data_IF_072698913994
#
_entry.id   IF_072698913994
#
_cell.length_a   1.000
_cell.length_b   1.000
_cell.length_c   1.000
_cell.angle_alpha   90.00
_cell.angle_beta   90.00
_cell.angle_gamma   90.00
#
_symmetry.space_group_name_H-M   'P 1'
#
loop_
_entity.id
_entity.type
_entity.pdbx_description
1 polymer ?
#
# COMPACT_ATOMS: atom_id res chain seq x y z
N UNK A 1 -56.60 38.66 -44.93
CA UNK A 1 -55.13 39.16 -44.80
C UNK A 1 -54.76 37.48 -43.50
N UNK A 2 -54.05 36.74 -43.99
CA UNK A 2 -53.47 35.30 -43.94
C UNK A 2 -52.19 35.54 -43.06
N UNK A 3 -51.96 35.44 -41.64
CA UNK A 3 -51.17 35.89 -40.98
C UNK A 3 -50.35 33.95 -41.28
N UNK A 4 -49.21 34.32 -41.37
CA UNK A 4 -48.29 32.53 -41.48
C UNK A 4 -47.88 32.57 -39.84
N UNK A 5 -47.75 31.44 -39.61
CA UNK A 5 -47.64 31.36 -38.26
C UNK A 5 -45.98 31.31 -38.82
N UNK A 6 -44.84 31.12 -38.05
CA UNK A 6 -43.75 31.18 -37.98
C UNK A 6 -43.05 30.54 -36.99
N UNK A 7 -42.93 28.80 -37.66
CA UNK A 7 -42.74 27.94 -36.40
C UNK A 7 -41.37 28.21 -36.12
N UNK A 8 -40.69 28.23 -35.00
CA UNK A 8 -39.50 28.55 -34.29
C UNK A 8 -38.55 26.90 -34.20
N UNK A 9 -37.65 26.47 -35.05
CA UNK A 9 -37.46 25.48 -34.64
C UNK A 9 -36.32 25.29 -33.63
N UNK A 10 -36.64 24.31 -32.56
CA UNK A 10 -35.80 24.46 -31.35
C UNK A 10 -34.41 23.65 -31.08
N UNK A 11 -33.59 24.85 -30.61
CA UNK A 11 -31.93 23.95 -31.03
C UNK A 11 -31.86 22.47 -30.71
N UNK A 12 -31.32 21.96 -31.21
CA UNK A 12 -30.87 20.09 -31.15
C UNK A 12 -29.76 20.29 -30.17
N UNK A 13 -29.81 20.01 -29.08
CA UNK A 13 -28.63 19.81 -28.12
C UNK A 13 -27.77 18.97 -28.41
N UNK A 14 -26.28 19.14 -28.59
CA UNK A 14 -25.05 18.56 -28.95
C UNK A 14 -24.60 18.26 -27.57
N UNK A 15 -24.61 16.90 -28.22
CA UNK A 15 -24.30 15.81 -27.15
C UNK A 15 -22.46 16.07 -27.38
N UNK A 16 -22.55 16.57 -25.93
CA UNK A 16 -21.19 16.54 -25.57
C UNK A 16 -20.11 15.06 -25.58
N UNK A 17 -19.22 14.84 -26.65
CA UNK A 17 -18.54 13.60 -26.63
C UNK A 17 -18.04 13.33 -25.47
N UNK A 18 -18.44 12.23 -24.80
CA UNK A 18 -17.72 11.27 -23.98
C UNK A 18 -16.32 11.67 -23.97
N UNK A 19 -15.29 12.09 -23.38
CA UNK A 19 -14.19 12.10 -23.30
C UNK A 19 -13.52 10.52 -23.18
N UNK A 20 -12.97 10.16 -23.69
CA UNK A 20 -12.54 8.68 -23.95
C UNK A 20 -11.79 8.75 -22.17
N UNK A 21 -12.28 7.58 -21.70
CA UNK A 21 -11.93 6.97 -20.32
C UNK A 21 -10.49 6.65 -20.52
N UNK A 22 -9.58 7.05 -19.91
CA UNK A 22 -7.80 6.53 -19.80
C UNK A 22 -8.25 5.53 -19.09
N UNK A 23 -7.57 4.58 -20.10
CA UNK A 23 -7.55 2.67 -19.41
C UNK A 23 -6.86 3.24 -18.29
N UNK A 24 -7.66 2.86 -17.10
CA UNK A 24 -6.88 2.42 -15.75
C UNK A 24 -6.05 1.39 -15.63
N UNK A 25 -5.16 1.50 -15.76
CA UNK A 25 -3.90 0.64 -16.28
C UNK A 25 -3.82 -0.10 -14.65
N UNK A 26 -4.03 -1.32 -14.93
CA UNK A 26 -4.14 -2.35 -13.98
C UNK A 26 -2.75 -1.93 -12.61
N UNK A 27 -3.24 -1.89 -11.53
CA UNK A 27 -2.35 -1.49 -10.76
C UNK A 27 -1.21 -2.75 -9.98
N UNK A 28 -1.94 -3.96 -11.00
CA UNK A 28 -1.20 -5.22 -10.37
C UNK A 28 -0.24 -5.05 -11.40
N UNK A 29 -0.22 -4.39 -12.81
CA UNK A 29 1.07 -4.61 -13.89
C UNK A 29 2.21 -3.74 -13.75
N UNK A 30 2.09 -2.73 -12.34
CA UNK A 30 2.57 -1.68 -12.01
C UNK A 30 3.73 -2.27 -11.34
N UNK A 31 5.47 -1.98 -11.79
CA UNK A 31 6.34 -2.59 -11.27
C UNK A 31 6.86 -2.17 -9.67
N UNK A 32 6.87 -3.10 -8.66
CA UNK A 32 6.78 -3.58 -7.42
C UNK A 32 8.12 -2.94 -6.74
N UNK A 33 9.18 -1.88 -6.56
CA UNK A 33 10.22 -2.07 -5.82
C UNK A 33 10.96 -1.97 -7.10
N UNK A 34 10.72 -1.92 -8.68
CA UNK A 34 11.37 -1.93 -9.53
C UNK A 34 11.59 -3.00 -10.64
N UNK A 35 10.27 -4.37 -9.71
CA UNK A 35 10.65 -5.52 -10.37
C UNK A 35 9.16 -5.68 -10.65
N UNK A 36 9.06 -6.02 -11.89
CA UNK A 36 7.69 -6.60 -12.72
C UNK A 36 7.05 -7.65 -12.18
N UNK A 37 5.66 -7.78 -12.00
CA UNK A 37 4.61 -8.66 -11.19
C UNK A 37 4.83 -10.05 -11.69
N UNK A 38 5.43 -10.99 -11.00
CA UNK A 38 5.70 -12.50 -11.36
C UNK A 38 4.06 -12.97 -12.16
N UNK A 39 4.30 -13.75 -13.26
CA UNK A 39 3.67 -14.39 -14.30
C UNK A 39 3.53 -15.73 -14.30
N UNK A 40 2.41 -16.46 -13.55
CA UNK A 40 2.50 -17.92 -13.42
C UNK A 40 2.12 -18.81 -14.46
N UNK A 41 3.29 -19.71 -14.48
CA UNK A 41 2.93 -20.86 -15.74
C UNK A 41 2.09 -21.58 -15.45
N UNK A 42 1.18 -22.16 -16.59
CA UNK A 42 0.24 -23.27 -16.73
C UNK A 42 0.85 -24.64 -15.98
N UNK A 43 0.40 -24.68 -15.01
CA UNK A 43 0.37 -26.41 -13.92
C UNK A 43 1.75 -25.60 -12.79
N UNK A 44 2.05 -24.43 -12.50
CA UNK A 44 3.36 -24.11 -11.97
C UNK A 44 2.88 -24.43 -10.36
N UNK A 45 3.68 -25.51 -9.63
CA UNK A 45 2.98 -25.65 -8.22
C UNK A 45 2.89 -23.73 -7.43
N UNK A 46 1.95 -23.86 -6.01
CA UNK A 46 1.79 -22.86 -5.36
C UNK A 46 3.28 -22.57 -4.82
N UNK A 47 3.70 -21.48 -4.44
CA UNK A 47 5.33 -21.58 -3.99
C UNK A 47 5.95 -22.18 -4.63
N UNK A 48 6.26 -22.34 -5.60
CA UNK A 48 7.71 -22.85 -6.17
C UNK A 48 8.59 -22.12 -6.20
N UNK A 49 10.29 -22.19 -6.15
CA UNK A 49 11.28 -22.51 -6.11
C UNK A 49 11.11 -20.90 -6.69
N UNK A 50 11.24 -20.69 -7.98
CA UNK A 50 11.34 -19.42 -8.68
C UNK A 50 10.21 -18.24 -8.23
N UNK A 51 9.11 -18.65 -7.90
CA UNK A 51 8.34 -17.54 -7.12
C UNK A 51 8.59 -17.12 -5.83
N UNK A 52 9.53 -18.10 -5.06
CA UNK A 52 9.71 -17.88 -3.59
C UNK A 52 11.11 -16.98 -3.89
N UNK A 53 11.99 -17.28 -4.51
CA UNK A 53 12.78 -16.27 -5.41
C UNK A 53 12.66 -14.95 -5.79
N UNK A 54 11.41 -14.58 -6.66
CA UNK A 54 10.70 -13.28 -7.38
C UNK A 54 10.49 -12.72 -5.99
N UNK A 55 9.82 -13.12 -4.52
CA UNK A 55 9.06 -12.72 -3.33
C UNK A 55 10.37 -12.04 -2.68
N UNK A 56 11.10 -12.99 -2.39
CA UNK A 56 12.68 -12.52 -1.61
C UNK A 56 13.27 -11.63 -2.74
N UNK A 57 13.46 -10.84 -3.86
CA UNK A 57 14.11 -9.96 -4.59
C UNK A 57 13.18 -8.77 -4.35
N UNK A 58 11.95 -8.75 -4.48
CA UNK A 58 10.65 -7.69 -4.19
C UNK A 58 11.38 -7.46 -2.66
N UNK A 59 11.03 -8.35 -1.56
CA UNK A 59 11.36 -8.13 0.07
C UNK A 59 12.41 -7.19 0.04
N UNK A 60 14.03 -8.11 -0.33
CA UNK A 60 15.23 -7.50 -0.64
C UNK A 60 15.35 -6.01 -1.15
N UNK A 61 14.58 -5.81 -2.05
CA UNK A 61 14.47 -4.51 -2.77
C UNK A 61 13.61 -3.49 -1.73
N UNK A 62 12.62 -4.09 -1.60
CA UNK A 62 11.90 -2.93 -0.32
C UNK A 62 12.95 -2.84 0.87
N UNK A 63 13.28 -3.74 1.43
CA UNK A 63 14.60 -3.69 2.46
C UNK A 63 15.87 -2.38 2.51
N UNK A 64 16.03 -2.63 0.90
CA UNK A 64 17.31 -1.87 1.02
C UNK A 64 16.82 -0.20 0.82
N UNK A 65 15.32 0.14 -0.15
CA UNK A 65 14.91 1.49 0.05
C UNK A 65 14.19 2.05 0.87
N UNK A 66 13.77 1.15 2.35
CA UNK A 66 13.19 1.33 3.49
C UNK A 66 14.57 2.10 4.71
N UNK A 67 15.44 1.12 4.49
CA UNK A 67 16.98 1.26 5.06
C UNK A 67 17.56 2.85 4.58
N UNK A 68 17.64 3.28 3.55
CA UNK A 68 18.14 4.32 2.81
C UNK A 68 17.14 5.57 3.04
N UNK A 69 16.09 5.95 3.42
CA UNK A 69 14.49 6.28 3.79
C UNK A 69 15.07 6.67 5.38
N UNK A 70 15.26 5.23 5.95
CA UNK A 70 15.58 5.84 7.13
C UNK A 70 17.15 6.27 7.86
N UNK A 71 17.97 5.91 6.74
CA UNK A 71 19.01 6.91 7.17
C UNK A 71 19.49 8.23 6.84
N UNK A 72 18.45 8.48 5.80
CA UNK A 72 18.76 10.11 4.65
C UNK A 72 17.92 10.70 6.05
N UNK A 73 16.91 10.15 6.53
CA UNK A 73 15.85 11.10 7.84
C UNK A 73 16.88 11.15 8.98
N UNK A 74 17.86 10.31 8.95
CA UNK A 74 18.68 10.30 10.28
C UNK A 74 19.27 11.32 10.28
N UNK A 75 20.07 11.85 9.08
CA UNK A 75 21.22 12.71 8.70
C UNK A 75 20.48 13.91 8.89
N UNK A 76 18.95 14.29 8.38
CA UNK A 76 18.52 15.41 8.09
C UNK A 76 18.04 15.83 9.49
N UNK A 77 17.55 14.86 10.44
CA UNK A 77 17.57 15.37 11.31
C UNK A 77 18.47 16.05 13.10
N UNK A 78 19.50 15.20 12.30
CA UNK A 78 20.77 15.55 13.51
C UNK A 78 21.41 16.95 12.21
N UNK A 79 21.14 17.25 11.14
CA UNK A 79 21.78 18.40 10.42
C UNK A 79 20.81 19.49 11.00
N UNK A 80 19.42 19.42 11.57
CA UNK A 80 18.41 20.26 11.96
C UNK A 80 18.46 20.77 13.39
N UNK A 81 18.56 19.73 13.93
CA UNK A 81 19.39 20.06 15.41
C UNK A 81 20.05 20.63 15.84
N UNK A 82 21.12 21.00 14.90
CA UNK A 82 22.43 21.62 15.07
C UNK A 82 21.80 23.69 14.78
N UNK A 83 20.85 23.67 14.13
CA UNK A 83 20.30 24.78 13.82
C UNK A 83 18.94 25.45 14.79
N UNK A 84 19.32 26.19 15.87
CA UNK A 84 18.12 26.66 16.79
C UNK A 84 17.94 28.39 16.41
N UNK A 85 17.14 28.55 15.57
CA UNK A 85 17.29 29.92 15.37
C UNK A 85 16.02 30.71 16.21
N UNK A 86 14.81 30.94 16.73
CA UNK A 86 14.15 31.31 16.90
C UNK A 86 13.07 30.60 18.24
N UNK A 87 12.78 31.17 19.06
CA UNK A 87 11.46 30.58 20.06
C UNK A 87 9.84 29.91 19.19
N UNK A 88 9.81 30.57 18.18
CA UNK A 88 8.79 30.09 17.07
C UNK A 88 9.09 29.02 16.35
N UNK A 89 9.76 29.07 15.97
CA UNK A 89 10.68 28.17 14.91
C UNK A 89 10.58 26.54 15.59
N UNK A 90 11.04 27.09 16.96
CA UNK A 90 11.43 25.68 17.93
C UNK A 90 10.07 24.57 18.20
N UNK A 91 8.39 25.55 18.42
CA UNK A 91 7.47 25.06 18.69
C UNK A 91 6.89 24.71 17.48
N UNK A 92 7.14 25.09 16.09
CA UNK A 92 6.89 24.05 14.65
C UNK A 92 7.57 22.96 14.59
N UNK A 93 9.69 23.10 14.72
CA UNK A 93 9.83 21.90 14.54
C UNK A 93 9.86 20.79 15.60
N UNK A 94 9.46 21.15 16.67
CA UNK A 94 8.48 20.05 17.82
C UNK A 94 7.86 19.11 16.74
N UNK A 95 6.78 20.03 16.83
CA UNK A 95 5.72 19.33 15.91
C UNK A 95 5.97 18.46 14.63
N UNK A 96 6.98 19.01 13.83
CA UNK A 96 7.49 18.40 12.71
C UNK A 96 8.44 16.97 13.39
N UNK A 97 9.47 17.27 14.06
CA UNK A 97 10.01 16.00 15.22
C UNK A 97 9.08 14.96 15.15
N UNK A 98 8.25 15.58 15.98
CA UNK A 98 6.85 14.34 16.67
C UNK A 98 6.48 14.06 15.73
N UNK A 99 6.31 13.61 14.56
CA UNK A 99 5.94 13.63 13.18
C UNK A 99 7.06 12.31 12.78
N UNK A 100 7.81 13.09 12.37
CA UNK A 100 9.02 12.29 11.94
C UNK A 100 9.56 11.24 12.49
N UNK A 101 9.47 11.06 13.82
CA UNK A 101 9.40 10.01 14.99
C UNK A 101 8.11 8.94 14.78
N UNK A 102 7.37 9.27 14.19
CA UNK A 102 6.24 7.93 14.10
C UNK A 102 6.10 7.56 12.42
N UNK A 103 6.79 8.76 11.76
CA UNK A 103 6.94 7.44 10.32
C UNK A 103 7.99 7.00 10.25
N UNK A 104 9.61 7.02 11.26
CA UNK A 104 10.11 6.29 11.69
C UNK A 104 9.70 5.17 12.68
N UNK A 105 8.85 5.35 13.41
CA UNK A 105 8.20 3.77 14.15
C UNK A 105 7.34 2.65 13.11
N UNK A 106 6.98 3.48 11.90
CA UNK A 106 5.92 2.62 10.83
C UNK A 106 6.76 2.37 10.21
N UNK A 107 8.08 2.81 9.63
CA UNK A 107 9.28 2.38 9.07
C UNK A 107 9.92 1.25 9.88
N UNK A 108 10.32 1.31 10.95
CA UNK A 108 10.87 0.49 11.88
C UNK A 108 9.83 -0.86 12.23
N UNK A 109 8.59 -0.57 11.89
CA UNK A 109 7.63 -2.10 12.21
C UNK A 109 7.33 -2.30 10.63
N UNK A 110 8.06 -2.01 9.87
CA UNK A 110 7.60 -2.56 8.44
C UNK A 110 8.48 -3.05 8.12
N UNK A 111 9.69 -2.72 8.33
CA UNK A 111 10.89 -3.56 8.37
C UNK A 111 11.24 -4.94 9.12
N UNK A 112 10.74 -4.83 10.55
CA UNK A 112 10.45 -6.47 10.96
C UNK A 112 9.51 -7.09 10.62
N UNK A 113 8.37 -6.72 9.55
CA UNK A 113 7.78 -7.21 8.93
C UNK A 113 8.12 -8.12 7.79
N UNK A 114 8.92 -6.90 6.93
CA UNK A 114 9.67 -7.42 5.85
C UNK A 114 10.99 -8.80 6.16
N UNK A 115 11.34 -8.41 7.48
CA UNK A 115 12.78 -9.55 7.90
C UNK A 115 11.67 -10.85 8.10
N UNK A 116 10.46 -11.09 9.25
CA UNK A 116 9.90 -11.46 9.51
C UNK A 116 9.48 -12.64 8.01
N UNK A 117 9.08 -11.62 7.31
CA UNK A 117 8.51 -12.15 5.52
C UNK A 117 9.55 -13.11 4.53
N UNK A 118 10.93 -12.84 5.02
CA UNK A 118 12.41 -13.28 4.62
C UNK A 118 12.33 -14.28 5.36
N UNK A 119 12.74 -14.31 6.46
CA UNK A 119 12.55 -15.90 7.22
C UNK A 119 11.36 -16.95 7.50
N UNK A 120 10.20 -16.63 6.70
CA UNK A 120 9.11 -17.52 6.73
C UNK A 120 9.63 -18.02 5.41
N UNK A 121 10.31 -17.41 3.99
CA UNK A 121 10.77 -18.28 2.95
C UNK A 121 11.98 -18.82 3.14
N UNK A 122 12.73 -18.53 4.12
CA UNK A 122 13.75 -19.57 4.68
C UNK A 122 12.97 -20.51 5.11
N UNK A 123 12.40 -20.73 6.26
CA UNK A 123 11.38 -21.80 6.77
C UNK A 123 10.43 -22.79 5.85
N UNK A 124 10.54 -22.14 4.29
CA UNK A 124 9.05 -22.56 3.98
C UNK A 124 7.71 -22.54 4.16
N UNK A 125 7.33 -21.57 5.01
CA UNK A 125 5.92 -21.17 5.43
C UNK A 125 5.30 -20.01 4.50
N UNK A 126 5.84 -19.51 3.79
CA UNK A 126 5.73 -18.13 2.83
C UNK A 126 4.57 -18.50 1.86
N UNK A 127 4.00 -17.38 1.74
CA UNK A 127 2.64 -17.46 1.21
C UNK A 127 1.68 -18.68 2.04
N UNK A 128 1.38 -19.06 2.93
CA UNK A 128 0.22 -19.49 3.83
C UNK A 128 0.22 -18.72 5.11
N UNK A 129 -1.23 -19.12 5.21
CA UNK A 129 -1.91 -18.21 5.80
C UNK A 129 -2.13 -18.77 7.38
N UNK A 130 -1.31 -17.88 8.63
CA UNK A 130 -0.58 -18.06 10.12
C UNK A 130 -2.08 -18.57 10.81
N UNK A 131 -3.66 -18.48 10.45
CA UNK A 131 -4.47 -19.07 10.71
C UNK A 131 -5.13 -19.89 10.37
N UNK A 132 -5.73 -20.13 9.23
CA UNK A 132 -6.24 -21.29 8.52
C UNK A 132 -5.21 -22.01 7.46
N UNK A 133 -3.68 -21.93 7.69
CA UNK A 133 -3.11 -22.50 6.66
C UNK A 133 -3.42 -22.55 5.40
N UNK A 134 -4.64 -22.35 5.12
CA UNK A 134 -4.77 -21.63 3.40
C UNK A 134 -3.43 -21.31 2.52
N UNK A 135 -3.38 -20.95 1.53
CA UNK A 135 -2.89 -20.39 0.07
C UNK A 135 -3.30 -18.54 0.66
N UNK A 136 -2.12 -17.90 0.49
CA UNK A 136 -2.90 -16.93 0.45
C UNK A 136 -3.07 -15.73 -0.98
N UNK A 137 -2.84 -16.62 -1.61
CA UNK A 137 -2.92 -16.31 -3.26
C UNK A 137 -1.72 -15.12 -3.64
N UNK A 138 -1.13 -15.78 -5.00
CA UNK A 138 0.19 -14.54 -5.69
C UNK A 138 0.05 -13.44 -6.21
N UNK A 139 -1.25 -13.00 -6.29
CA UNK A 139 -2.28 -11.25 -6.68
C UNK A 139 -2.26 -10.67 -4.95
N UNK A 140 -2.25 -11.33 -4.02
CA UNK A 140 -2.35 -11.01 -3.16
C UNK A 140 -1.00 -10.47 -2.16
N UNK A 141 -0.31 -11.42 -2.59
CA UNK A 141 1.27 -11.01 -2.23
C UNK A 141 1.92 -10.61 -2.91
N UNK A 142 1.57 -10.16 -4.41
CA UNK A 142 1.92 -8.77 -5.22
C UNK A 142 1.67 -8.01 -4.84
N UNK A 143 0.57 -7.30 -4.49
CA UNK A 143 0.08 -6.51 -3.82
C UNK A 143 0.68 -6.12 -2.00
N UNK A 144 1.05 -7.58 -1.62
CA UNK A 144 1.20 -7.18 -0.29
C UNK A 144 1.90 -7.70 0.13
N UNK A 145 3.58 -7.89 -0.45
CA UNK A 145 3.67 -8.93 -0.11
C UNK A 145 4.76 -9.40 1.05
N UNK A 146 4.25 -8.71 2.83
CA UNK A 146 4.31 -9.13 4.13
C UNK A 146 3.04 -9.12 4.04
N UNK A 147 2.18 -10.02 3.62
CA UNK A 147 0.86 -10.23 4.04
C UNK A 147 0.71 -11.69 4.93
N UNK A 148 0.33 -12.18 5.96
CA UNK A 148 0.67 -13.37 7.22
C UNK A 148 -0.71 -14.01 6.80
N UNK A 149 -1.98 -12.98 6.49
CA UNK A 149 -3.20 -13.73 6.79
C UNK A 149 -4.29 -13.69 5.13
N UNK A 150 -4.99 -14.84 4.88
CA UNK A 150 -5.51 -14.78 3.84
C UNK A 150 -6.88 -13.87 3.68
N UNK A 151 -7.54 -13.73 2.85
CA UNK A 151 -8.25 -12.46 2.77
C UNK A 151 -9.57 -12.79 3.63
N UNK A 152 -10.11 -13.86 4.10
CA UNK A 152 -11.23 -14.22 5.13
C UNK A 152 -10.82 -14.63 6.28
N UNK A 153 -9.23 -14.42 6.35
CA UNK A 153 -9.13 -14.26 8.05
C UNK A 153 -8.66 -12.38 7.97
N UNK A 154 -7.94 -12.16 7.23
CA UNK A 154 -8.02 -10.65 7.44
C UNK A 154 -9.48 -9.81 7.55
N UNK A 155 -10.22 -10.46 6.57
CA UNK A 155 -11.86 -9.87 7.04
C UNK A 155 -12.56 -10.29 8.24
N UNK A 156 -12.43 -11.35 8.80
CA UNK A 156 -12.63 -11.70 10.35
C UNK A 156 -11.82 -10.98 11.32
N UNK A 157 -10.36 -10.53 11.15
CA UNK A 157 -9.82 -10.02 12.26
C UNK A 157 -10.03 -8.36 12.21
N UNK A 158 -10.53 -8.00 11.37
CA UNK A 158 -10.76 -6.56 11.06
C UNK A 158 -12.44 -6.50 12.16
N UNK A 159 -13.29 -7.22 11.17
CA UNK A 159 -14.74 -7.44 12.16
C UNK A 159 -14.53 -7.42 13.57
N UNK A 160 -13.93 -8.41 14.27
CA UNK A 160 -13.43 -8.53 15.47
C UNK A 160 -12.90 -7.50 15.99
N UNK A 161 -12.16 -6.61 15.40
CA UNK A 161 -11.77 -5.26 16.04
C UNK A 161 -12.33 -3.99 15.88
N UNK A 162 -13.48 -3.88 15.22
CA UNK A 162 -14.78 -2.94 14.77
C UNK A 162 -15.12 -3.37 16.10
N UNK A 163 -16.17 -4.29 16.13
CA UNK A 163 -16.76 -4.77 17.41
C UNK A 163 -16.06 -4.61 18.71
N UNK A 164 -14.73 -4.73 19.40
CA UNK A 164 -13.77 -4.63 20.18
C UNK A 164 -14.40 -2.83 20.62
N UNK A 165 -13.58 -1.87 19.41
CA UNK A 165 -13.81 -0.36 19.64
C UNK A 165 -15.19 -0.09 19.56
N UNK A 166 -16.13 -0.61 19.26
CA UNK A 166 -17.67 0.06 19.27
C UNK A 166 -18.12 0.00 20.52
N UNK A 167 -17.12 -1.36 21.23
CA UNK A 167 -17.74 -1.51 22.68
C UNK A 167 -17.29 -0.76 23.44
N UNK A 168 -16.11 -0.30 23.57
CA UNK A 168 -15.22 0.93 24.20
C UNK A 168 -15.65 1.96 24.50
N UNK A 169 -15.84 2.53 22.82
CA UNK A 169 -16.65 3.86 22.78
C UNK A 169 -17.87 4.20 23.54
N UNK A 170 -18.87 3.29 23.47
CA UNK A 170 -20.11 2.90 24.54
C UNK A 170 -19.59 2.92 26.01
N UNK A 171 -18.98 2.92 26.06
CA UNK A 171 -18.58 3.08 27.87
C UNK A 171 -17.97 4.32 28.59
N UNK A 172 -17.52 4.76 27.18
CA UNK A 172 -16.32 6.42 27.49
C UNK A 172 -17.23 7.33 27.62
#
# INVERSE_FOLDING_TARGET
VSKKKVSKKRPVARKKAARPRRPRGDVLTAPIHGISPYQPKRGEDYMSDTQLEHFREILNAWKRELMYEVDRTVHHMQDEAANFPDPNDRATQESEFGLELRTRDRERKLLRKIESALARIDDGSYGFCEETGEEIGLKRLEARPVATLCLEAQERRELAERQFRDRDDRYR
#
